data_IF_996101438866
#
_entry.id   IF_996101438866
#
_cell.length_a   1.000
_cell.length_b   1.000
_cell.length_c   1.000
_cell.angle_alpha   90.00
_cell.angle_beta   90.00
_cell.angle_gamma   90.00
#
_symmetry.space_group_name_H-M   'P 1'
#
loop_
_entity.id
_entity.type
_entity.pdbx_description
1 polymer ?
#
# COMPACT_ATOMS: atom_id res chain seq x y z
N UNK A 1 23.74 -7.90 0.13
CA UNK A 1 22.90 -7.15 1.03
C UNK A 1 21.76 -6.41 0.77
N UNK A 2 20.77 -6.96 0.36
CA UNK A 2 19.29 -6.72 -0.11
C UNK A 2 18.39 -5.98 1.10
N UNK A 3 18.10 -4.19 1.20
CA UNK A 3 17.50 -3.43 2.11
C UNK A 3 15.74 -4.33 1.76
N UNK A 4 15.75 -4.46 3.33
CA UNK A 4 13.98 -5.35 2.93
C UNK A 4 13.14 -4.25 2.40
N UNK A 5 12.67 -4.32 1.23
CA UNK A 5 11.49 -3.66 0.19
C UNK A 5 10.49 -3.52 0.86
N UNK A 6 9.87 -3.97 2.21
CA UNK A 6 8.97 -3.65 2.93
C UNK A 6 9.24 -2.76 3.87
N UNK A 7 10.62 -2.55 3.96
CA UNK A 7 11.14 -1.70 5.47
C UNK A 7 10.43 -0.16 4.98
N UNK A 8 10.80 -0.24 3.33
CA UNK A 8 11.03 1.14 2.58
C UNK A 8 9.60 2.12 2.52
N UNK A 9 8.31 1.14 2.70
CA UNK A 9 7.29 1.53 2.58
C UNK A 9 7.44 2.48 3.97
N UNK A 10 7.26 1.50 5.31
CA UNK A 10 7.17 2.30 6.80
C UNK A 10 8.45 3.47 7.06
N UNK A 11 9.31 3.07 5.88
CA UNK A 11 10.08 4.16 6.13
C UNK A 11 9.71 5.32 5.45
N UNK A 12 9.34 5.43 4.27
CA UNK A 12 8.92 6.41 3.74
C UNK A 12 7.47 7.47 4.37
N UNK A 13 6.54 6.39 5.03
CA UNK A 13 5.44 7.02 5.91
C UNK A 13 6.11 7.71 6.73
N UNK A 14 7.50 7.23 7.80
CA UNK A 14 7.85 7.93 9.00
C UNK A 14 8.45 9.26 8.80
N UNK A 15 8.93 9.33 7.28
CA UNK A 15 9.41 10.53 6.63
C UNK A 15 8.58 11.19 6.31
N UNK A 16 7.41 11.19 5.72
CA UNK A 16 6.41 12.05 5.12
C UNK A 16 5.75 12.59 6.19
N UNK A 17 5.20 11.69 7.55
CA UNK A 17 4.93 12.28 8.79
C UNK A 17 5.91 13.51 9.95
N UNK A 18 6.98 12.78 9.11
CA UNK A 18 8.14 14.10 9.74
C UNK A 18 8.58 15.33 9.41
N UNK A 19 7.90 15.47 8.36
CA UNK A 19 8.43 16.34 7.36
C UNK A 19 6.74 17.49 7.10
N UNK A 20 5.80 16.73 7.79
CA UNK A 20 4.23 17.17 7.83
C UNK A 20 3.97 17.06 6.02
N UNK A 21 4.36 16.06 5.19
CA UNK A 21 4.27 16.57 3.89
C UNK A 21 2.50 16.30 3.98
N UNK A 22 2.41 16.79 2.22
CA UNK A 22 0.83 16.51 1.92
C UNK A 22 0.65 15.76 0.89
N UNK A 23 1.33 15.02 0.87
CA UNK A 23 1.28 13.59 -0.12
C UNK A 23 2.50 12.41 0.07
N UNK A 24 2.05 11.47 0.15
CA UNK A 24 3.06 10.33 -0.07
C UNK A 24 2.28 9.43 -1.41
N UNK A 25 3.65 8.77 -2.31
CA UNK A 25 3.47 8.31 -3.58
C UNK A 25 4.28 7.12 -3.17
N UNK A 26 3.85 5.69 -3.25
CA UNK A 26 4.11 4.48 -3.28
C UNK A 26 3.96 4.18 -4.29
N UNK A 27 5.26 3.81 -5.42
CA UNK A 27 5.32 3.41 -7.00
C UNK A 27 4.99 1.18 -6.34
N UNK A 28 4.48 0.76 -7.26
CA UNK A 28 4.57 -0.40 -6.92
C UNK A 28 4.15 -1.35 -8.63
N UNK A 29 4.47 -2.47 -9.29
CA UNK A 29 4.63 -3.07 -10.31
C UNK A 29 2.72 -3.19 -10.72
N UNK A 30 2.06 -2.98 -9.66
CA UNK A 30 0.92 -3.13 -9.95
C UNK A 30 -0.27 -1.91 -10.02
N UNK A 31 -1.34 -1.71 -10.71
CA UNK A 31 -1.72 -0.21 -10.64
C UNK A 31 -2.45 0.16 -9.01
N UNK A 32 -2.67 -0.74 -8.42
CA UNK A 32 -2.98 -0.43 -6.92
C UNK A 32 -3.66 -1.40 -6.17
N UNK A 33 -4.42 -0.99 -5.15
CA UNK A 33 -5.23 -2.16 -4.07
C UNK A 33 -6.40 -2.98 -4.68
N UNK A 34 -6.95 -3.65 -4.97
CA UNK A 34 -7.72 -4.55 -5.57
C UNK A 34 -8.92 -5.14 -4.58
N UNK A 35 -9.89 -5.55 -4.75
CA UNK A 35 -10.79 -6.72 -3.99
C UNK A 35 -10.19 -7.90 -3.38
N UNK A 36 -9.86 -8.23 -4.61
CA UNK A 36 -9.00 -9.81 -4.78
C UNK A 36 -7.64 -9.72 -5.38
N UNK A 37 -7.09 -10.66 -5.10
CA UNK A 37 -5.55 -10.80 -6.40
C UNK A 37 -6.26 -10.83 -7.97
N UNK A 38 -6.13 -10.11 -8.63
CA UNK A 38 -6.59 -10.28 -10.26
C UNK A 38 -5.95 -11.49 -10.89
N UNK A 39 -4.49 -11.99 -10.85
CA UNK A 39 -4.25 -12.75 -10.57
C UNK A 39 -5.18 -14.48 -11.49
N UNK A 40 -5.59 -14.56 -9.93
CA UNK A 40 -6.81 -15.60 -9.53
C UNK A 40 -8.26 -15.23 -9.68
N UNK A 41 -8.53 -14.05 -10.38
CA UNK A 41 -9.79 -14.14 -9.52
C UNK A 41 -10.16 -12.65 -11.06
N UNK A 42 -10.66 -12.85 -12.01
CA UNK A 42 -11.08 -11.92 -13.00
C UNK A 42 -12.00 -10.67 -12.59
N UNK A 43 -12.65 -10.99 -11.67
CA UNK A 43 -13.86 -10.27 -11.06
C UNK A 43 -13.36 -8.99 -10.29
N UNK A 44 -12.08 -9.12 -9.64
CA UNK A 44 -11.14 -8.66 -8.99
C UNK A 44 -11.05 -7.31 -9.82
N UNK A 45 -11.51 -5.79 -8.64
CA UNK A 45 -11.95 -4.64 -9.03
C UNK A 45 -10.70 -3.50 -8.48
N UNK A 46 -10.33 -2.97 -9.09
CA UNK A 46 -9.07 -1.77 -8.36
C UNK A 46 -10.33 -0.95 -7.70
N UNK A 47 -9.57 -0.70 -6.36
CA UNK A 47 -9.92 0.02 -5.62
C UNK A 47 -9.43 1.43 -5.28
N UNK A 48 -10.62 2.91 -6.15
CA UNK A 48 -9.87 4.43 -6.69
C UNK A 48 -9.44 5.04 -5.46
N UNK A 49 -10.20 4.25 -4.53
CA UNK A 49 -10.28 5.06 -3.12
C UNK A 49 -10.81 4.50 -2.12
N UNK A 50 -10.11 5.04 -1.11
CA UNK A 50 -10.09 4.29 0.44
C UNK A 50 -10.38 5.06 1.31
N UNK A 51 -11.16 5.81 1.95
CA UNK A 51 -11.49 6.81 2.74
C UNK A 51 -10.71 6.55 4.25
N UNK A 52 -11.32 5.26 4.70
CA UNK A 52 -11.00 4.46 6.05
C UNK A 52 -10.10 3.29 5.65
N UNK A 53 -8.71 2.81 6.56
CA UNK A 53 -8.03 1.95 6.27
C UNK A 53 -9.01 0.80 7.30
N UNK A 54 -9.77 0.21 7.28
CA UNK A 54 -10.72 -0.87 8.14
C UNK A 54 -9.76 -2.02 7.73
N UNK A 55 -10.76 -3.37 8.76
CA UNK A 55 -10.14 -4.39 8.36
C UNK A 55 -10.30 -5.37 7.01
N UNK A 56 -11.27 -4.34 6.13
CA UNK A 56 -11.73 -4.95 5.45
C UNK A 56 -10.57 -4.45 4.49
N UNK A 57 -10.25 -3.23 4.21
CA UNK A 57 -9.03 -2.99 3.52
C UNK A 57 -8.27 -3.45 3.30
N UNK A 58 -7.58 -4.06 4.93
CA UNK A 58 -6.39 -4.75 5.08
C UNK A 58 -6.72 -6.56 4.82
N UNK A 59 -7.87 -6.68 4.81
CA UNK A 59 -8.18 -8.26 4.40
C UNK A 59 -8.01 -8.36 2.26
N UNK A 60 -8.25 -7.16 2.20
CA UNK A 60 -7.82 -7.08 0.25
C UNK A 60 -6.31 -6.85 0.39
N UNK A 61 -5.42 -6.22 0.89
CA UNK A 61 -4.18 -5.94 1.23
C UNK A 61 -3.56 -7.83 1.05
N UNK A 62 -4.25 -8.57 2.16
CA UNK A 62 -3.62 -9.77 2.54
C UNK A 62 -3.91 -10.62 1.75
N UNK A 63 -4.94 -10.69 1.17
CA UNK A 63 -5.11 -11.41 -0.19
C UNK A 63 -4.07 -11.30 -1.59
N UNK A 64 -3.79 -10.44 -1.86
CA UNK A 64 -2.95 -9.80 -2.83
C UNK A 64 -1.25 -10.82 -2.87
N UNK A 65 -1.21 -11.36 -1.89
CA UNK A 65 0.43 -12.18 -1.83
C UNK A 65 0.70 -12.61 -2.95
N UNK A 66 1.98 -12.00 -3.60
CA UNK A 66 2.87 -12.11 -4.60
C UNK A 66 3.79 -12.88 -4.36
N UNK A 67 4.42 -14.17 -4.91
CA UNK A 67 5.77 -15.73 -4.50
C UNK A 67 6.42 -14.48 -4.99
N UNK A 68 6.97 -13.66 -5.20
CA UNK A 68 7.92 -12.70 -5.31
C UNK A 68 8.29 -11.24 -5.30
N UNK A 69 7.84 -11.19 -3.48
CA UNK A 69 8.62 -9.99 -2.78
C UNK A 69 8.23 -10.18 -1.52
N UNK A 70 8.97 -9.56 -0.32
CA UNK A 70 8.73 -9.98 0.78
C UNK A 70 7.78 -8.51 1.69
N UNK A 71 7.41 -7.66 0.79
CA UNK A 71 6.41 -6.43 0.91
C UNK A 71 5.23 -5.92 0.14
N UNK A 72 4.97 -7.06 0.01
CA UNK A 72 3.19 -6.83 -1.49
C UNK A 72 2.72 -5.89 -0.42
N UNK A 73 1.43 -5.58 -1.28
CA UNK A 73 0.31 -4.77 -0.86
C UNK A 73 0.11 -4.28 0.74
N UNK A 74 0.21 -5.36 1.39
CA UNK A 74 0.14 -4.97 2.58
C UNK A 74 1.15 -4.39 3.72
N UNK A 75 2.35 -4.43 3.43
CA UNK A 75 3.16 -3.49 3.45
C UNK A 75 2.71 -1.96 3.53
N UNK A 76 2.39 -2.12 2.15
CA UNK A 76 1.90 -0.33 1.48
C UNK A 76 0.82 0.34 2.46
N UNK A 77 -0.15 -0.97 2.53
CA UNK A 77 -1.17 -0.66 3.38
C UNK A 77 -1.01 -0.08 4.84
N UNK A 78 0.10 -0.79 5.55
CA UNK A 78 0.72 -0.25 7.21
C UNK A 78 1.25 0.86 6.50
N UNK A 79 2.04 1.05 5.67
CA UNK A 79 2.51 2.50 5.33
C UNK A 79 1.58 3.71 5.34
N UNK A 80 0.56 2.94 4.36
CA UNK A 80 -0.46 4.03 4.17
C UNK A 80 -1.16 4.54 5.45
N UNK A 81 -1.87 3.76 6.29
CA UNK A 81 -1.99 3.59 7.67
C UNK A 81 -1.40 4.55 8.77
N UNK A 82 -0.12 4.61 8.63
CA UNK A 82 0.79 5.19 9.66
C UNK A 82 1.03 6.75 8.99
N UNK A 83 1.02 7.04 7.57
CA UNK A 83 1.04 8.09 6.80
C UNK A 83 -0.52 9.06 6.95
N UNK A 84 -1.35 8.41 6.86
CA UNK A 84 -2.73 8.91 7.16
C UNK A 84 -3.46 9.47 8.01
N UNK A 85 -3.02 8.47 9.11
CA UNK A 85 -2.67 8.73 10.75
C UNK A 85 -2.45 10.53 11.53
N UNK A 86 -1.47 10.92 10.65
CA UNK A 86 -0.78 11.92 10.95
C UNK A 86 -1.14 13.32 9.63
N UNK A 87 -2.57 12.84 8.93
CA UNK A 87 -3.53 13.49 7.83
C UNK A 87 -2.56 13.39 6.35
N UNK A 88 -1.34 13.00 6.24
CA UNK A 88 -0.54 12.89 5.03
C UNK A 88 -1.72 11.99 4.45
N UNK A 89 -2.02 12.57 2.66
CA UNK A 89 -2.47 11.68 1.69
C UNK A 89 -1.41 10.35 0.91
N UNK A 90 -2.17 9.49 0.99
CA UNK A 90 -1.15 8.44 0.25
C UNK A 90 -2.17 7.93 -1.26
N UNK A 91 -1.01 7.77 -2.35
CA UNK A 91 -1.54 7.25 -3.48
C UNK A 91 -0.24 6.02 -3.65
N UNK A 92 -1.31 5.02 -3.97
CA UNK A 92 -0.77 3.78 -4.47
C UNK A 92 -0.75 3.74 -5.71
N UNK A 93 0.32 3.28 -6.55
CA UNK A 93 0.14 3.52 -8.21
C UNK A 93 1.31 2.95 -8.98
N UNK A 94 1.33 2.51 -10.20
CA UNK A 94 1.77 1.63 -11.30
C UNK A 94 2.94 2.77 -11.53
N UNK A 95 4.23 2.40 -11.30
CA UNK A 95 5.38 3.27 -11.64
C UNK A 95 6.29 2.63 -12.30
#
# INVERSE_FOLDING_TARGET
EEGRFGDNDNLSAMVANLIDADLLIILTDIPGLYTADPRHHPEARLISQVDHINNEIERYAAGSTTKLGTGGMITKIEAAKLATSSGVNVIIANG
#
